data_IF_245587693060
#
_entry.id   IF_245587693060
#
_cell.length_a   1.000
_cell.length_b   1.000
_cell.length_c   1.000
_cell.angle_alpha   90.00
_cell.angle_beta   90.00
_cell.angle_gamma   90.00
#
_symmetry.space_group_name_H-M   'P 1'
#
loop_
_entity.id
_entity.type
_entity.pdbx_description
1 polymer ?
#
# COMPACT_ATOMS: atom_id res chain seq x y z
N UNK A 1 8.68 -7.58 10.47
CA UNK A 1 8.54 -6.38 9.70
C UNK A 1 6.96 -6.65 9.15
N UNK A 2 6.29 -7.56 8.67
CA UNK A 2 5.22 -7.79 8.43
C UNK A 2 4.02 -7.28 9.78
N UNK A 3 4.13 -7.70 10.59
CA UNK A 3 3.63 -7.64 12.53
C UNK A 3 3.63 -6.09 12.65
N UNK A 4 4.60 -5.80 12.68
CA UNK A 4 5.20 -4.33 12.92
C UNK A 4 3.94 -3.54 11.75
N UNK A 5 3.93 -3.86 10.47
CA UNK A 5 3.40 -2.84 9.76
C UNK A 5 1.43 -2.93 9.99
N UNK A 6 1.45 -3.72 10.83
CA UNK A 6 0.13 -4.33 11.21
C UNK A 6 -0.22 -3.69 12.81
N UNK A 7 0.90 -3.97 13.55
CA UNK A 7 0.73 -3.02 14.34
C UNK A 7 0.72 -1.39 14.39
N UNK A 8 1.58 -0.87 13.78
CA UNK A 8 1.49 0.22 13.23
C UNK A 8 -0.11 0.99 12.58
N UNK A 9 -0.58 0.58 11.66
CA UNK A 9 -1.42 0.46 10.64
C UNK A 9 -2.51 0.53 11.97
N UNK A 10 -2.63 -0.17 12.90
CA UNK A 10 -4.11 -0.54 13.95
C UNK A 10 -3.84 0.90 14.71
N UNK A 11 -2.50 1.07 15.39
CA UNK A 11 -2.42 2.25 16.37
C UNK A 11 -2.66 3.48 15.04
N UNK A 12 -2.79 3.66 14.19
CA UNK A 12 -2.70 5.06 13.24
C UNK A 12 -4.20 4.81 12.73
N UNK A 13 -5.01 4.12 13.05
CA UNK A 13 -6.32 3.65 12.79
C UNK A 13 -7.06 4.88 12.01
N UNK A 14 -6.65 6.40 12.74
CA UNK A 14 -7.85 7.41 12.56
C UNK A 14 -7.04 8.59 11.65
N UNK A 15 -5.78 7.78 10.63
CA UNK A 15 -5.07 8.52 9.70
C UNK A 15 -5.92 8.83 8.63
N UNK A 16 -5.95 9.87 7.51
CA UNK A 16 -7.41 9.88 6.65
C UNK A 16 -6.33 9.03 5.08
N UNK A 17 -5.03 8.95 5.46
CA UNK A 17 -4.69 7.97 4.54
C UNK A 17 -5.28 6.59 4.51
N UNK A 18 -5.66 6.08 5.31
CA UNK A 18 -6.49 4.92 5.38
C UNK A 18 -8.03 4.84 4.90
N UNK A 19 -8.16 6.30 4.64
CA UNK A 19 -9.76 5.80 4.27
C UNK A 19 -9.79 5.97 2.21
N UNK A 20 -8.51 5.64 2.13
CA UNK A 20 -8.34 5.44 0.59
C UNK A 20 -8.92 4.29 0.39
N UNK A 21 -9.20 4.08 -1.07
CA UNK A 21 -9.60 2.27 -1.27
C UNK A 21 -8.75 1.90 -2.99
N UNK A 22 -8.36 0.75 -3.06
CA UNK A 22 -8.26 0.01 -3.98
C UNK A 22 -9.42 -1.08 -4.94
N UNK A 23 -8.96 -0.61 -5.85
CA UNK A 23 -10.43 -1.32 -6.66
C UNK A 23 -9.83 -2.93 -7.23
N UNK A 24 -10.67 -3.77 -6.46
CA UNK A 24 -9.79 -5.30 -7.19
C UNK A 24 -10.92 -5.64 -8.08
N UNK A 25 -10.63 -5.73 -9.19
CA UNK A 25 -11.39 -5.95 -10.76
C UNK A 25 -11.33 -7.68 -11.05
N UNK A 26 -11.52 -8.54 -11.29
CA UNK A 26 -11.89 -9.92 -11.91
C UNK A 26 -12.13 -9.64 -13.40
N UNK A 27 -11.69 -10.35 -13.88
CA UNK A 27 -11.97 -10.62 -15.58
C UNK A 27 -13.29 -11.59 -15.75
N UNK A 28 -13.68 -11.44 -14.38
CA UNK A 28 -15.34 -12.11 -14.49
C UNK A 28 -16.15 -10.76 -14.55
N UNK A 29 -15.65 -10.02 -14.69
CA UNK A 29 -16.60 -8.98 -14.14
C UNK A 29 -16.89 -8.59 -12.67
N UNK A 30 -16.52 -9.42 -12.07
CA UNK A 30 -16.54 -9.11 -10.19
C UNK A 30 -15.50 -7.70 -10.21
N UNK A 31 -16.29 -6.75 -9.23
CA UNK A 31 -15.79 -6.18 -8.79
C UNK A 31 -15.60 -5.54 -7.02
N UNK A 32 -14.60 -5.79 -6.65
CA UNK A 32 -14.59 -5.21 -5.01
C UNK A 32 -13.65 -4.17 -4.32
N UNK A 33 -13.97 -3.40 -3.46
CA UNK A 33 -13.05 -2.44 -3.03
C UNK A 33 -12.74 -2.46 -1.76
N UNK A 34 -11.43 -2.35 -1.00
CA UNK A 34 -10.98 -2.93 -0.22
C UNK A 34 -10.25 -1.62 0.16
N UNK A 35 -10.66 -1.04 1.88
CA UNK A 35 -9.56 -0.05 2.15
C UNK A 35 -8.48 -0.28 2.08
N UNK A 36 -7.33 0.75 2.51
CA UNK A 36 -5.63 0.71 2.58
C UNK A 36 -5.45 -0.05 4.01
N UNK A 37 -6.37 0.52 5.01
CA UNK A 37 -7.03 -0.32 5.86
C UNK A 37 -6.96 -2.08 6.45
N UNK A 38 -8.17 -2.10 5.73
CA UNK A 38 -8.39 -3.63 5.55
C UNK A 38 -7.46 -4.12 4.98
N UNK A 39 -6.42 -3.74 3.70
CA UNK A 39 -5.81 -4.47 3.03
C UNK A 39 -4.36 -4.73 3.89
N UNK A 40 -3.73 -3.76 4.72
CA UNK A 40 -2.85 -3.58 6.05
C UNK A 40 -3.06 -4.23 7.06
N UNK A 41 -4.14 -4.21 7.68
CA UNK A 41 -4.47 -4.96 8.92
C UNK A 41 -4.94 -6.01 8.87
N UNK A 42 -5.38 -6.70 7.53
CA UNK A 42 -6.01 -8.16 7.40
C UNK A 42 -4.99 -8.84 7.78
N UNK A 43 -4.06 -8.71 7.49
CA UNK A 43 -2.67 -9.92 7.52
C UNK A 43 -2.84 -10.31 6.30
N UNK A 44 -2.97 -10.77 4.98
CA UNK A 44 -2.76 -11.35 4.09
C UNK A 44 -2.12 -11.18 2.96
N UNK A 45 -1.44 -9.61 3.19
CA UNK A 45 -0.48 -9.09 2.34
C UNK A 45 1.06 -10.24 2.28
N UNK A 46 1.66 -9.87 1.65
CA UNK A 46 3.08 -10.30 1.49
C UNK A 46 4.42 -9.11 1.19
N UNK A 47 5.26 -8.96 1.61
CA UNK A 47 6.49 -8.01 1.34
C UNK A 47 7.14 -8.85 0.29
N UNK A 48 7.27 -8.42 -0.95
CA UNK A 48 8.02 -8.79 -2.26
C UNK A 48 9.68 -8.16 -1.67
N UNK A 49 10.17 -8.83 -2.84
CA UNK A 49 11.48 -8.25 -2.97
C UNK A 49 12.10 -7.17 -3.60
N UNK A 50 12.98 -6.14 -2.93
CA UNK A 50 12.92 -4.99 -3.39
C UNK A 50 13.50 -5.26 -4.67
N UNK A 51 12.75 -4.10 -5.98
CA UNK A 51 13.21 -4.17 -7.35
C UNK A 51 13.28 -2.59 -7.89
N UNK A 52 13.78 -2.61 -8.45
CA UNK A 52 14.43 -1.07 -9.21
C UNK A 52 13.30 -1.24 -10.17
N UNK A 53 12.59 0.48 -10.16
CA UNK A 53 11.85 0.74 -11.13
C UNK A 53 12.49 2.35 -11.66
N UNK A 54 11.32 2.67 -12.63
CA UNK A 54 12.11 3.96 -13.01
C UNK A 54 11.14 5.04 -12.11
N UNK A 55 11.96 6.22 -11.73
CA UNK A 55 11.69 6.88 -10.99
C UNK A 55 10.22 8.25 -11.65
N UNK A 56 8.90 8.31 -11.11
CA UNK A 56 7.60 8.80 -11.77
C UNK A 56 8.17 10.05 -11.47
N UNK A 57 9.00 10.48 -11.27
CA UNK A 57 9.28 11.73 -10.70
C UNK A 57 10.41 12.68 -11.00
N UNK A 58 11.56 11.95 -11.53
CA UNK A 58 12.54 12.65 -12.19
C UNK A 58 12.49 11.62 -13.68
N UNK A 59 11.94 12.29 -14.89
CA UNK A 59 11.90 12.38 -16.33
C UNK A 59 12.35 13.36 -16.70
N UNK A 60 13.34 14.04 -16.27
CA UNK A 60 13.93 14.84 -17.62
C UNK A 60 15.50 14.11 -18.53
N UNK A 61 14.84 14.63 -19.77
CA UNK A 61 15.36 13.75 -20.93
C UNK A 61 16.57 13.72 -21.43
N UNK A 62 17.25 13.19 -19.98
CA UNK A 62 18.71 12.56 -20.11
C UNK A 62 19.35 11.64 -19.18
N UNK A 63 18.13 11.11 -17.85
CA UNK A 63 18.59 10.39 -17.24
C UNK A 63 17.39 9.99 -16.37
N UNK A 64 16.69 8.69 -16.51
CA UNK A 64 15.95 8.04 -15.80
C UNK A 64 16.62 7.29 -14.50
N UNK A 65 15.64 8.02 -13.56
CA UNK A 65 16.67 7.38 -12.16
C UNK A 65 16.07 6.57 -11.98
N UNK A 66 16.63 5.31 -11.52
CA UNK A 66 15.85 3.97 -11.24
C UNK A 66 16.04 4.02 -9.46
N UNK A 67 14.83 3.93 -8.59
CA UNK A 67 14.94 3.89 -7.35
C UNK A 67 14.75 2.35 -6.91
N UNK A 68 15.39 2.09 -6.06
CA UNK A 68 14.54 0.53 -5.52
C UNK A 68 13.40 0.73 -4.67
N UNK A 69 12.11 -0.01 -4.40
CA UNK A 69 11.08 -0.05 -4.54
C UNK A 69 11.03 -1.61 -4.06
N UNK A 70 9.96 -1.74 -2.62
CA UNK A 70 9.96 -2.97 -2.03
C UNK A 70 8.24 -2.78 -2.18
N UNK A 71 7.27 -3.53 -2.92
CA UNK A 71 6.22 -3.85 -3.03
C UNK A 71 5.79 -4.70 -1.78
N UNK A 72 4.16 -4.44 -1.67
CA UNK A 72 2.90 -4.61 -0.52
C UNK A 72 2.22 -5.63 -1.94
N UNK A 73 2.15 -7.35 -1.80
CA UNK A 73 1.24 -7.48 -2.69
C UNK A 73 -0.07 -8.50 -1.78
N UNK A 74 -1.37 -8.45 -1.72
CA UNK A 74 -2.53 -9.14 -1.57
C UNK A 74 -2.68 -10.40 -2.59
N UNK A 75 -2.85 -11.31 -2.00
CA UNK A 75 -3.13 -12.62 -3.20
C UNK A 75 -4.50 -12.94 -2.29
N UNK A 76 -5.75 -12.98 -3.02
CA UNK A 76 -6.91 -13.58 -2.72
C UNK A 76 -7.38 -14.11 -3.61
N UNK A 77 -8.57 -14.91 -3.37
CA UNK A 77 -9.41 -15.59 -4.70
C UNK A 77 -10.75 -14.58 -4.82
N UNK A 78 -10.98 -14.61 -6.12
CA UNK A 78 -12.16 -13.87 -6.76
C UNK A 78 -13.37 -15.11 -6.32
N UNK A 79 -14.83 -14.15 -5.43
CA UNK A 79 -15.62 -15.17 -4.93
C UNK A 79 -16.46 -15.62 -5.79
N UNK A 80 -16.20 -15.09 -7.28
CA UNK A 80 -17.04 -15.71 -8.16
C UNK A 80 -16.86 -16.62 -8.90
N UNK A 81 -15.19 -16.77 -9.53
CA UNK A 81 -14.86 -17.65 -10.37
C UNK A 81 -13.72 -18.27 -9.52
N UNK A 82 -13.47 -18.19 -8.60
CA UNK A 82 -12.29 -18.90 -7.77
C UNK A 82 -10.58 -18.42 -8.75
N UNK A 83 -10.86 -17.91 -9.26
CA UNK A 83 -9.59 -17.23 -10.07
C UNK A 83 -8.68 -15.83 -9.17
N UNK A 84 -6.92 -16.38 -8.80
CA UNK A 84 -6.53 -15.54 -8.07
C UNK A 84 -6.05 -14.40 -8.65
N UNK A 85 -6.82 -13.30 -7.33
CA UNK A 85 -6.49 -12.31 -7.88
C UNK A 85 -4.77 -11.51 -6.77
N UNK A 86 -4.09 -11.27 -7.79
CA UNK A 86 -3.10 -10.16 -7.05
C UNK A 86 -2.63 -8.90 -7.04
N UNK A 87 -2.98 -8.56 -5.94
CA UNK A 87 -2.82 -6.70 -6.33
C UNK A 87 -1.51 -6.10 -5.19
N UNK A 88 -1.26 -5.46 -6.46
CA UNK A 88 0.01 -4.39 -5.50
C UNK A 88 -0.49 -3.38 -4.82
N UNK A 89 -0.40 -2.88 -3.51
CA UNK A 89 -0.14 -1.84 -2.86
C UNK A 89 -0.06 -0.68 -3.49
N UNK A 90 -0.41 0.34 -3.88
CA UNK A 90 0.15 1.80 -4.17
C UNK A 90 1.20 2.27 -4.16
N UNK A 91 1.54 2.07 -2.46
CA UNK A 91 2.57 2.59 -1.75
C UNK A 91 3.94 1.49 -1.42
N UNK A 92 5.24 1.91 -1.84
CA UNK A 92 6.01 0.90 -1.47
C UNK A 92 6.34 1.06 -0.13
N UNK A 93 7.31 0.24 0.80
CA UNK A 93 7.28 0.09 1.98
C UNK A 93 7.67 0.99 2.40
N UNK A 94 8.86 1.25 1.95
CA UNK A 94 9.51 2.47 2.25
C UNK A 94 8.84 3.57 2.70
N UNK A 95 7.98 4.79 1.53
CA UNK A 95 6.97 5.33 1.88
C UNK A 95 5.80 5.26 2.93
N UNK A 96 5.35 3.80 2.90
CA UNK A 96 4.28 3.61 3.83
C UNK A 96 4.85 3.81 5.33
N UNK A 97 6.18 3.25 5.47
CA UNK A 97 6.63 3.37 7.07
C UNK A 97 6.71 4.36 7.70
N UNK A 98 7.31 5.59 6.42
CA UNK A 98 7.37 6.81 6.90
C UNK A 98 6.07 7.52 7.36
N UNK A 99 4.88 7.22 6.68
CA UNK A 99 3.34 7.31 6.82
C UNK A 99 3.24 6.88 8.11
N UNK A 100 3.66 5.70 8.19
CA UNK A 100 2.67 5.45 9.81
C UNK A 100 3.15 5.51 10.71
N UNK A 101 4.91 6.07 10.57
CA UNK A 101 5.58 6.85 11.66
C UNK A 101 5.64 8.00 11.98
N UNK A 102 5.35 9.05 10.90
CA UNK A 102 4.33 10.02 11.21
C UNK A 102 3.32 10.33 12.02
N UNK A 103 3.94 11.05 13.34
CA UNK A 103 2.95 11.89 14.03
C UNK A 103 2.19 12.36 13.50
N UNK A 104 0.55 12.66 13.48
CA UNK A 104 -0.23 14.20 13.13
C UNK A 104 0.73 15.40 14.28
N UNK A 105 0.65 16.08 13.13
CA UNK A 105 1.58 17.30 13.82
C UNK A 105 0.92 18.00 14.58
N UNK A 106 1.32 18.07 15.82
CA UNK A 106 0.84 18.72 17.37
C UNK A 106 -0.03 20.02 17.00
N UNK A 107 -1.00 19.69 17.51
CA UNK A 107 -2.35 20.30 17.11
C UNK A 107 -1.69 21.74 18.27
N UNK A 108 -1.05 21.48 19.25
CA UNK A 108 -0.51 22.98 20.08
C UNK A 108 0.64 24.07 19.21
N UNK A 109 1.27 23.45 18.43
CA UNK A 109 1.96 24.02 17.61
C UNK A 109 1.78 25.06 17.01
N UNK A 110 0.78 25.16 15.88
CA UNK A 110 0.08 25.16 15.72
C UNK A 110 -1.12 26.40 15.59
N UNK A 111 -1.81 26.48 17.27
CA UNK A 111 -2.32 27.19 17.79
C UNK A 111 -1.90 28.73 17.45
#
# INVERSE_FOLDING_TARGET
>A
MKEEIISLSQKARNNIFFKNKIELRCNCGHSEKITYYEFLTGGEFNIGQATSTVSPFISETIYDETISVTPLYLSKRCATCDEELTVVFPIALEALILILRSNPPDPQMYG
#
